data_IF_540191107705
#
_entry.id   IF_540191107705
#
_cell.length_a   1.000
_cell.length_b   1.000
_cell.length_c   1.000
_cell.angle_alpha   90.00
_cell.angle_beta   90.00
_cell.angle_gamma   90.00
#
_symmetry.space_group_name_H-M   'P 1'
#
loop_
_entity.id
_entity.type
_entity.pdbx_description
1 polymer ?
#
# COMPACT_ATOMS: atom_id res chain seq x y z
N UNK A 1 10.34 30.93 -12.08
CA UNK A 1 9.21 30.72 -12.10
C UNK A 1 9.87 28.91 -12.49
N UNK A 2 10.35 28.20 -11.72
CA UNK A 2 10.60 26.98 -12.33
C UNK A 2 9.48 26.19 -12.65
N UNK A 3 9.31 25.46 -13.99
CA UNK A 3 8.35 24.52 -14.69
C UNK A 3 8.69 23.20 -13.81
N UNK A 4 7.24 23.39 -12.43
CA UNK A 4 7.99 22.17 -12.24
C UNK A 4 6.52 20.85 -13.29
N UNK A 5 7.45 20.13 -13.93
CA UNK A 5 6.85 19.32 -14.76
C UNK A 5 5.82 18.46 -13.74
N UNK A 6 4.59 18.44 -13.83
CA UNK A 6 4.18 17.91 -13.18
C UNK A 6 3.23 16.77 -14.70
N UNK A 7 4.08 16.01 -14.52
CA UNK A 7 3.46 14.42 -15.68
C UNK A 7 1.74 14.67 -15.80
N UNK A 8 1.34 15.05 -16.92
CA UNK A 8 0.23 15.74 -17.16
C UNK A 8 -0.51 14.69 -16.87
N UNK A 9 -1.00 13.65 -16.67
CA UNK A 9 -1.49 12.41 -16.68
C UNK A 9 -2.57 11.78 -15.51
N UNK A 10 -2.39 12.30 -14.00
CA UNK A 10 -2.59 11.75 -12.88
C UNK A 10 -3.35 13.05 -12.17
N UNK A 11 -4.91 13.27 -11.90
CA UNK A 11 -5.13 14.56 -11.30
C UNK A 11 -4.64 14.13 -9.67
N UNK A 12 -5.42 14.79 -8.91
CA UNK A 12 -4.95 14.76 -7.29
C UNK A 12 -6.28 13.95 -6.58
N UNK A 13 -7.57 13.34 -7.20
CA UNK A 13 -8.26 12.10 -7.22
C UNK A 13 -7.98 10.68 -7.50
N UNK A 14 -6.50 10.91 -8.58
CA UNK A 14 -6.10 9.29 -8.71
C UNK A 14 -4.80 9.04 -7.54
N UNK A 15 -4.39 10.01 -7.31
CA UNK A 15 -3.37 10.20 -5.79
C UNK A 15 -3.99 9.61 -5.06
N UNK A 16 -5.27 10.42 -4.26
CA UNK A 16 -5.98 9.92 -3.26
C UNK A 16 -6.38 8.76 -3.50
N UNK A 17 -6.48 8.38 -4.70
CA UNK A 17 -7.25 6.50 -4.58
C UNK A 17 -5.95 6.21 -4.29
N UNK A 18 -4.78 5.85 -4.64
CA UNK A 18 -3.84 5.33 -4.58
C UNK A 18 -3.34 5.04 -3.11
N UNK A 19 -2.86 6.33 -2.50
CA UNK A 19 -3.07 6.64 -0.88
C UNK A 19 -4.22 5.97 -0.13
N UNK A 20 -5.15 6.06 -0.36
CA UNK A 20 -5.86 5.22 0.11
C UNK A 20 -6.29 3.54 -0.40
N UNK A 21 -5.80 3.37 -1.15
CA UNK A 21 -5.59 1.45 -1.83
C UNK A 21 -3.92 1.17 -0.21
N UNK A 22 -2.86 2.32 -0.16
CA UNK A 22 -2.05 1.62 0.60
C UNK A 22 -2.77 1.56 1.90
N UNK A 23 -3.37 2.19 2.34
CA UNK A 23 -3.91 2.49 3.55
C UNK A 23 -4.82 1.48 3.90
N UNK A 24 -5.90 0.59 3.13
CA UNK A 24 -6.40 -0.52 3.21
C UNK A 24 -5.89 -1.26 3.05
N UNK A 25 -4.77 -1.75 2.05
CA UNK A 25 -3.65 -2.51 2.27
C UNK A 25 -2.84 -3.07 3.21
N UNK A 26 -2.49 -1.64 4.01
CA UNK A 26 -2.10 -1.78 5.49
C UNK A 26 -2.77 -2.49 6.45
N UNK A 27 -4.18 -1.62 7.04
CA UNK A 27 -4.95 -2.19 7.77
C UNK A 27 -5.01 -3.82 7.25
N UNK A 28 -5.78 -4.02 6.36
CA UNK A 28 -5.75 -5.74 5.66
C UNK A 28 -4.86 -6.39 5.67
N UNK A 29 -3.32 -5.88 5.76
CA UNK A 29 -2.16 -7.12 6.01
C UNK A 29 -1.91 -7.00 7.73
N UNK A 30 -1.99 -5.66 8.49
CA UNK A 30 -2.74 -5.71 9.78
C UNK A 30 -3.38 -7.07 10.44
N UNK A 31 -4.36 -6.88 9.87
CA UNK A 31 -5.39 -7.62 10.22
C UNK A 31 -5.37 -9.44 10.08
N UNK A 32 -4.83 -9.59 8.50
CA UNK A 32 -4.22 -10.77 8.32
C UNK A 32 -3.24 -11.79 9.39
N UNK A 33 -2.04 -10.76 9.56
CA UNK A 33 -0.85 -10.95 10.68
C UNK A 33 -1.88 -11.05 11.71
N UNK A 34 -2.58 -10.63 12.70
CA UNK A 34 -3.50 -10.26 13.95
C UNK A 34 -4.11 -11.83 13.82
N UNK A 35 -4.94 -12.49 12.62
CA UNK A 35 -5.54 -13.52 12.56
C UNK A 35 -4.75 -14.96 13.07
N UNK A 36 -3.63 -14.68 12.23
CA UNK A 36 -2.71 -15.78 11.89
C UNK A 36 -2.00 -16.27 13.08
N UNK A 37 -1.33 -14.97 14.01
CA UNK A 37 -0.98 -15.02 15.21
C UNK A 37 -2.11 -15.50 16.43
N UNK A 38 -3.17 -15.20 16.31
CA UNK A 38 -4.17 -15.67 17.18
C UNK A 38 -4.71 -17.41 16.78
N UNK A 39 -4.53 -17.31 15.49
CA UNK A 39 -4.93 -19.03 15.23
C UNK A 39 -3.28 -19.67 15.14
N UNK A 40 -2.62 -19.29 16.10
CA UNK A 40 -1.15 -20.16 15.86
C UNK A 40 -0.52 -21.01 15.24
N UNK A 41 -0.84 -19.77 13.33
CA UNK A 41 -1.16 -20.63 12.33
C UNK A 41 0.55 -20.60 12.08
N UNK A 42 0.79 -21.70 11.63
CA UNK A 42 2.60 -22.45 10.61
C UNK A 42 2.98 -20.94 10.29
N UNK A 43 4.15 -21.05 10.80
CA UNK A 43 5.42 -19.53 9.65
C UNK A 43 5.11 -19.33 8.62
N UNK A 44 4.92 -20.87 7.84
CA UNK A 44 4.96 -20.74 6.59
C UNK A 44 3.74 -19.79 5.80
N UNK A 45 2.91 -19.52 6.63
CA UNK A 45 1.03 -18.45 6.22
C UNK A 45 1.86 -17.20 6.49
N UNK A 46 3.04 -16.47 6.88
CA UNK A 46 3.67 -15.29 6.81
C UNK A 46 4.21 -15.23 5.49
N UNK A 47 4.31 -16.31 4.72
CA UNK A 47 4.66 -15.86 3.37
C UNK A 47 3.43 -15.25 2.28
N UNK A 48 2.14 -15.66 3.03
CA UNK A 48 1.19 -14.63 2.21
C UNK A 48 0.85 -13.18 2.51
N UNK A 49 1.49 -12.87 4.04
CA UNK A 49 1.42 -11.58 4.13
C UNK A 49 2.63 -10.91 3.65
N UNK A 50 3.16 -11.24 2.67
CA UNK A 50 4.39 -10.53 1.92
C UNK A 50 3.66 -9.27 1.10
N UNK A 51 2.78 -10.36 0.17
CA UNK A 51 1.87 -9.39 -0.75
C UNK A 51 1.34 -8.21 -0.22
N UNK A 52 0.44 -8.65 0.49
CA UNK A 52 -0.43 -7.04 0.73
C UNK A 52 0.39 -6.33 1.63
N UNK A 53 1.13 -6.72 1.94
CA UNK A 53 2.60 -5.51 2.69
C UNK A 53 3.30 -4.80 1.79
N UNK A 54 3.92 -5.61 0.46
CA UNK A 54 4.45 -5.18 -0.72
C UNK A 54 3.74 -4.01 -1.00
N UNK A 55 2.02 -4.38 -1.28
CA UNK A 55 1.31 -3.31 -2.08
C UNK A 55 1.23 -2.50 -1.36
N UNK A 56 0.61 -2.33 0.02
CA UNK A 56 0.50 -1.08 1.03
C UNK A 56 1.53 -0.11 0.66
N UNK A 57 3.48 -0.89 0.58
CA UNK A 57 4.37 0.32 0.58
C UNK A 57 4.49 0.74 -1.19
N UNK A 58 3.81 0.13 -1.93
CA UNK A 58 3.79 0.72 -3.58
C UNK A 58 2.47 1.65 -3.24
N UNK A 59 1.84 1.51 -2.77
CA UNK A 59 1.03 2.32 -2.69
C UNK A 59 1.07 4.02 -1.93
N UNK A 60 1.90 4.00 -0.53
CA UNK A 60 2.78 4.73 -0.03
C UNK A 60 3.69 5.43 -1.21
N UNK A 61 4.70 5.00 -1.95
CA UNK A 61 5.68 5.18 -2.42
C UNK A 61 5.34 5.82 -3.69
N UNK A 62 4.16 5.52 -4.51
CA UNK A 62 3.67 5.93 -5.79
C UNK A 62 2.62 7.67 -5.12
N UNK A 63 2.11 7.27 -4.31
CA UNK A 63 1.98 9.23 -3.34
C UNK A 63 2.93 9.80 -3.30
N UNK A 64 3.81 9.37 -3.15
CA UNK A 64 5.31 10.19 -2.32
C UNK A 64 5.78 10.70 -3.52
N UNK A 65 6.11 9.68 -4.66
CA UNK A 65 6.92 10.23 -5.98
C UNK A 65 6.08 10.57 -6.88
N UNK A 66 4.93 11.07 -6.37
CA UNK A 66 4.22 12.27 -7.56
C UNK A 66 4.15 11.55 -8.70
N UNK A 67 4.00 9.89 -8.81
CA UNK A 67 3.85 9.05 -10.24
C UNK A 67 2.20 9.52 -10.16
#
# INVERSE_FOLDING_TARGET
MTDEICAINIGPNERAKRTRTGWIMLILSGAITAALLLLHAPRWWSALIFLPLFMSGLGFFQAREKT
#
